data_IF_803676938867
#
_entry.id   IF_803676938867
#
_cell.length_a   1.000
_cell.length_b   1.000
_cell.length_c   1.000
_cell.angle_alpha   90.00
_cell.angle_beta   90.00
_cell.angle_gamma   90.00
#
_symmetry.space_group_name_H-M   'P 1'
#
loop_
_entity.id
_entity.type
_entity.pdbx_description
1 polymer ?
#
# COMPACT_ATOMS: atom_id res chain seq x y z
N UNK A 1 -26.04 10.74 9.03
CA UNK A 1 -25.46 10.05 8.06
C UNK A 1 -24.02 10.53 7.19
N UNK A 2 -23.27 11.35 8.09
CA UNK A 2 -21.91 12.18 7.50
C UNK A 2 -20.95 10.76 7.62
N UNK A 3 -20.79 10.12 8.31
CA UNK A 3 -19.84 9.02 8.82
C UNK A 3 -19.93 7.84 7.42
N UNK A 4 -20.72 7.70 6.92
CA UNK A 4 -20.73 6.66 5.46
C UNK A 4 -20.25 6.89 4.48
N UNK A 5 -20.27 8.23 4.31
CA UNK A 5 -19.20 8.76 3.17
C UNK A 5 -17.66 8.57 2.62
N UNK A 6 -17.44 9.13 3.89
CA UNK A 6 -16.01 8.60 3.60
C UNK A 6 -15.51 7.77 3.83
N UNK A 7 -16.26 6.41 4.21
CA UNK A 7 -16.08 4.90 4.70
C UNK A 7 -16.06 4.47 2.63
N UNK A 8 -17.23 4.70 2.24
CA UNK A 8 -17.28 4.73 1.07
C UNK A 8 -16.54 5.11 -0.31
N UNK A 9 -15.89 6.54 0.38
CA UNK A 9 -14.80 6.96 -0.18
C UNK A 9 -13.72 6.15 -0.63
N UNK A 10 -13.23 5.67 0.75
CA UNK A 10 -11.83 4.65 0.98
C UNK A 10 -12.22 3.26 0.26
N UNK A 11 -13.58 2.93 0.27
CA UNK A 11 -13.56 1.29 -0.39
C UNK A 11 -13.33 1.48 -1.63
N UNK A 12 -13.81 3.02 -2.22
CA UNK A 12 -13.89 3.27 -4.04
C UNK A 12 -12.57 2.98 -4.48
N UNK A 13 -11.46 4.03 -3.38
CA UNK A 13 -9.68 4.13 -3.69
C UNK A 13 -9.16 3.03 -3.62
N UNK A 14 -9.38 2.39 -2.89
CA UNK A 14 -8.97 0.72 -2.48
C UNK A 14 -9.62 -0.25 -3.77
N UNK A 15 -11.13 -0.37 -3.49
CA UNK A 15 -11.17 -0.41 -5.38
C UNK A 15 -10.71 -0.34 -6.63
N UNK A 16 -10.22 1.14 -6.81
CA UNK A 16 -9.56 1.53 -7.88
C UNK A 16 -8.05 0.82 -7.90
N UNK A 17 -7.75 1.45 -6.80
CA UNK A 17 -6.17 0.79 -6.15
C UNK A 17 -5.55 -0.75 -6.83
N UNK A 18 -6.79 -1.51 -6.22
CA UNK A 18 -6.47 -2.87 -6.72
C UNK A 18 -6.83 -3.11 -8.26
N UNK A 19 -7.33 -3.02 -8.77
CA UNK A 19 -7.57 -2.51 -10.01
C UNK A 19 -6.49 -2.29 -11.20
N UNK A 20 -5.44 -0.99 -10.96
CA UNK A 20 -4.17 -0.84 -11.18
C UNK A 20 -3.62 -1.82 -11.15
N UNK A 21 -3.01 -2.22 -12.92
CA UNK A 21 -1.78 -3.03 -12.89
C UNK A 21 -0.58 -2.76 -12.65
N UNK A 22 -0.29 -1.36 -12.28
CA UNK A 22 1.11 -1.38 -11.48
C UNK A 22 0.80 -1.69 -10.03
N UNK A 23 -0.20 -1.93 -9.22
CA UNK A 23 -0.57 -1.96 -8.19
C UNK A 23 -0.51 -3.27 -7.71
N UNK A 24 -0.95 -4.15 -9.02
CA UNK A 24 -1.02 -5.80 -8.70
C UNK A 24 0.29 -6.56 -9.18
N UNK A 25 0.92 -5.41 -10.01
CA UNK A 25 2.65 -5.75 -10.22
C UNK A 25 3.73 -5.65 -8.78
N UNK A 26 3.09 -4.40 -8.43
CA UNK A 26 4.22 -4.37 -6.82
C UNK A 26 3.70 -5.11 -6.13
N UNK A 27 2.33 -5.44 -5.76
CA UNK A 27 1.68 -6.45 -4.76
C UNK A 27 2.29 -7.79 -5.20
N UNK A 28 2.41 -7.98 -6.29
CA UNK A 28 2.85 -9.43 -6.83
C UNK A 28 4.49 -9.45 -6.29
N UNK A 29 4.91 -8.57 -6.71
CA UNK A 29 6.44 -8.35 -6.77
C UNK A 29 6.98 -8.22 -5.04
N UNK A 30 6.25 -7.72 -4.26
CA UNK A 30 6.35 -7.79 -2.87
C UNK A 30 6.31 -9.43 -2.52
N UNK A 31 4.83 -10.06 -2.83
CA UNK A 31 4.74 -11.32 -2.26
C UNK A 31 6.21 -12.50 -2.99
N UNK A 32 6.74 -12.01 -4.10
CA UNK A 32 7.35 -12.67 -4.56
C UNK A 32 8.80 -12.60 -3.16
N UNK A 33 9.19 -11.39 -3.01
CA UNK A 33 10.11 -10.57 -2.29
C UNK A 33 10.14 -11.53 -0.78
N UNK A 34 9.16 -11.59 -0.29
CA UNK A 34 8.75 -12.01 1.23
C UNK A 34 8.57 -13.78 0.83
N UNK A 35 8.44 -14.55 -0.14
CA UNK A 35 8.57 -16.02 -0.82
C UNK A 35 10.68 -16.17 -0.55
N UNK A 36 10.83 -15.49 -1.08
CA UNK A 36 12.21 -15.45 -1.61
C UNK A 36 13.08 -15.52 -0.24
N UNK A 37 12.76 -14.17 0.68
CA UNK A 37 12.99 -14.02 2.09
C UNK A 37 12.54 -15.46 3.37
N UNK A 38 11.37 -15.53 2.83
CA UNK A 38 10.91 -16.89 3.95
C UNK A 38 11.70 -18.43 3.41
N UNK A 39 11.97 -18.42 2.39
CA UNK A 39 13.16 -19.26 1.84
C UNK A 39 13.87 -19.62 1.95
N UNK A 40 14.94 -18.24 1.91
CA UNK A 40 16.13 -17.82 2.64
C UNK A 40 16.07 -18.09 4.44
N UNK A 41 15.64 -17.81 4.59
CA UNK A 41 15.66 -17.50 6.54
C UNK A 41 15.53 -19.15 6.62
N UNK A 42 14.60 -19.79 6.12
CA UNK A 42 13.90 -21.00 6.63
C UNK A 42 14.96 -21.96 6.26
N UNK A 43 16.68 -22.20 5.37
CA UNK A 43 17.88 -22.26 5.27
C UNK A 43 18.94 -21.80 5.97
N UNK A 44 18.85 -20.35 6.23
CA UNK A 44 20.06 -20.23 6.56
C UNK A 44 19.83 -19.78 7.92
N UNK A 45 18.91 -19.54 8.97
CA UNK A 45 18.68 -19.68 10.48
C UNK A 45 17.77 -20.31 10.79
N UNK A 46 17.34 -21.48 10.31
CA UNK A 46 16.71 -22.78 10.43
C UNK A 46 15.15 -22.47 10.83
N UNK A 47 14.96 -21.25 10.38
CA UNK A 47 13.18 -20.86 11.17
C UNK A 47 11.92 -21.85 10.55
N UNK A 48 11.02 -22.17 11.05
CA UNK A 48 9.81 -22.10 10.75
C UNK A 48 9.47 -21.66 9.35
N UNK A 49 8.58 -22.07 8.49
CA UNK A 49 7.92 -21.44 7.70
C UNK A 49 7.20 -20.35 7.93
N UNK A 50 6.25 -20.13 9.19
CA UNK A 50 5.81 -18.95 9.76
C UNK A 50 6.57 -18.13 10.28
N UNK A 51 7.64 -18.31 10.92
CA UNK A 51 8.44 -17.57 11.49
C UNK A 51 8.97 -17.09 10.13
N UNK A 52 9.85 -17.46 9.67
CA UNK A 52 10.59 -16.98 8.16
C UNK A 52 9.81 -15.89 7.49
N UNK A 53 8.45 -16.36 7.17
CA UNK A 53 6.98 -15.49 6.65
C UNK A 53 6.81 -14.33 7.46
N UNK A 54 6.74 -14.56 8.88
CA UNK A 54 6.40 -13.36 9.62
C UNK A 54 7.26 -12.16 9.93
N UNK A 55 9.24 -12.65 9.78
CA UNK A 55 10.05 -11.75 10.13
C UNK A 55 10.09 -10.82 8.83
N UNK A 56 10.07 -11.68 7.35
CA UNK A 56 10.22 -11.01 6.30
C UNK A 56 8.95 -9.60 6.10
N UNK A 57 7.73 -10.13 6.32
CA UNK A 57 6.29 -9.11 6.32
C UNK A 57 6.63 -8.45 7.43
N UNK A 58 7.35 -8.50 8.78
CA UNK A 58 7.27 -7.70 9.41
C UNK A 58 8.56 -6.58 9.56
N UNK A 59 9.14 -7.09 8.86
CA UNK A 59 10.35 -6.32 8.45
C UNK A 59 10.64 -5.40 6.97
N UNK A 60 9.91 -5.47 5.90
CA UNK A 60 9.37 -5.07 5.50
C UNK A 60 8.64 -4.10 5.08
N UNK A 61 7.31 -4.18 5.86
CA UNK A 61 6.38 -3.06 6.87
C UNK A 61 7.05 -2.25 7.82
N UNK A 62 8.25 -2.62 7.94
CA UNK A 62 9.02 -1.59 8.91
C UNK A 62 8.93 -1.81 10.27
N UNK A 63 7.57 -2.26 10.79
CA UNK A 63 7.13 -2.48 12.26
C UNK A 63 8.24 -3.34 12.91
N UNK A 64 8.74 -4.14 12.57
CA UNK A 64 10.34 -4.49 13.31
C UNK A 64 10.06 -5.52 15.15
N UNK A 65 9.40 -6.22 15.10
CA UNK A 65 9.05 -6.10 16.85
C UNK A 65 10.43 -6.70 17.65
N UNK A 66 10.95 -7.08 16.58
CA UNK A 66 12.13 -7.47 17.31
C UNK A 66 12.97 -8.49 17.85
N UNK A 67 11.22 -9.59 17.91
CA UNK A 67 11.61 -10.61 18.48
C UNK A 67 12.03 -12.21 17.47
N UNK A 68 12.11 -11.70 16.69
CA UNK A 68 13.00 -12.32 15.49
C UNK A 68 13.97 -11.30 14.99
N UNK A 69 15.27 -12.30 15.20
CA UNK A 69 16.37 -11.34 14.33
C UNK A 69 17.21 -12.27 13.98
N UNK A 70 18.03 -12.64 12.42
CA UNK A 70 18.88 -12.99 12.40
C UNK A 70 20.15 -13.17 12.84
N UNK A 71 20.59 -14.69 13.47
CA UNK A 71 21.56 -14.70 14.10
C UNK A 71 22.93 -14.84 13.46
N UNK A 72 23.06 -14.96 12.19
CA UNK A 72 24.06 -15.83 11.46
C UNK A 72 24.27 -14.23 10.51
N UNK A 73 26.01 -14.75 10.27
CA UNK A 73 26.35 -13.32 9.56
C UNK A 73 25.73 -13.40 8.34
N UNK A 74 25.46 -14.88 7.36
CA UNK A 74 24.85 -14.37 6.25
C UNK A 74 23.62 -13.96 6.19
N UNK A 75 22.73 -14.52 7.53
CA UNK A 75 21.59 -13.67 7.11
C UNK A 75 21.01 -12.08 7.66
N UNK A 76 22.03 -11.63 8.25
CA UNK A 76 22.71 -10.15 8.76
C UNK A 76 22.86 -9.68 7.18
N UNK A 77 24.12 -10.28 6.31
CA UNK A 77 24.24 -9.16 5.48
C UNK A 77 22.80 -9.67 4.15
N UNK A 78 22.10 -11.00 4.08
CA UNK A 78 21.19 -10.45 3.37
C UNK A 78 19.82 -9.57 3.66
N UNK A 79 20.37 -9.73 5.06
CA UNK A 79 18.42 -8.76 5.61
C UNK A 79 18.96 -7.13 4.76
N UNK A 80 20.14 -6.52 5.08
CA UNK A 80 20.64 -5.11 3.98
C UNK A 80 20.21 -4.68 3.05
N UNK A 81 20.14 -5.38 1.81
CA UNK A 81 19.69 -5.07 0.38
C UNK A 81 18.64 -6.05 0.45
N UNK A 82 17.74 -6.56 1.29
CA UNK A 82 16.61 -7.05 1.51
C UNK A 82 15.60 -6.47 1.64
N UNK A 83 16.53 -5.56 3.24
CA UNK A 83 15.60 -4.24 3.59
C UNK A 83 15.41 -3.18 2.80
N UNK A 84 16.48 -2.70 1.97
CA UNK A 84 16.00 -1.58 1.24
C UNK A 84 15.21 -1.68 0.27
N UNK A 85 15.42 -3.05 -0.33
CA UNK A 85 14.98 -3.20 -1.62
C UNK A 85 13.10 -3.14 -1.31
N UNK A 86 12.98 -3.85 0.18
CA UNK A 86 11.30 -3.80 0.66
C UNK A 86 10.95 -2.16 0.66
N UNK A 87 11.48 -1.50 1.65
CA UNK A 87 11.32 -0.18 1.82
C UNK A 87 11.00 1.01 1.03
N UNK A 88 11.72 0.86 -0.26
CA UNK A 88 12.33 1.35 -1.62
C UNK A 88 10.75 0.93 -2.11
N UNK A 89 10.27 -0.43 -2.46
CA UNK A 89 9.07 -0.99 -2.75
C UNK A 89 7.59 -0.11 -2.30
N UNK A 90 7.64 -0.23 -0.54
CA UNK A 90 7.09 0.46 0.13
C UNK A 90 6.37 1.74 -0.06
N UNK A 91 7.51 3.13 -0.33
CA UNK A 91 7.75 3.83 -0.83
C UNK A 91 7.04 4.09 -2.36
N UNK A 92 7.14 3.02 -2.81
CA UNK A 92 6.51 3.22 -4.25
C UNK A 92 4.92 2.97 -4.22
N UNK A 93 4.19 2.17 -3.45
CA UNK A 93 3.21 1.69 -2.60
C UNK A 93 2.38 3.18 -2.14
N UNK A 94 3.00 3.99 -1.38
CA UNK A 94 2.57 4.98 -0.54
C UNK A 94 1.94 6.06 -2.22
N UNK A 95 3.64 5.91 -2.94
CA UNK A 95 3.08 6.96 -4.18
C UNK A 95 1.95 6.59 -5.26
N UNK A 96 1.64 5.51 -5.57
CA UNK A 96 0.65 5.41 -5.90
C UNK A 96 -0.66 5.47 -5.15
N UNK A 97 -1.14 4.91 -4.36
CA UNK A 97 -1.66 5.23 -3.16
C UNK A 97 -2.21 6.61 -2.99
N UNK A 98 -1.17 7.44 -2.99
CA UNK A 98 -1.16 9.16 -2.76
C UNK A 98 -1.70 9.40 -3.88
N UNK A 99 -1.70 9.62 -5.51
CA UNK A 99 -1.82 9.98 -6.50
C UNK A 99 -3.63 9.36 -6.86
N UNK A 100 -3.81 8.34 -6.73
CA UNK A 100 -5.61 7.75 -6.50
C UNK A 100 -6.12 8.36 -5.61
N UNK A 101 -5.67 8.90 -4.44
CA UNK A 101 -6.52 9.67 -3.86
C UNK A 101 -6.53 10.88 -3.73
N UNK A 102 -5.19 11.32 -4.02
CA UNK A 102 -5.78 12.97 -5.03
C UNK A 102 -6.71 13.28 -6.17
N UNK A 103 -6.42 12.72 -7.01
CA UNK A 103 -7.48 12.10 -8.31
C UNK A 103 -8.70 12.08 -7.66
N UNK A 104 -8.88 11.10 -6.97
CA UNK A 104 -10.82 11.18 -6.28
C UNK A 104 -10.88 12.47 -5.90
N UNK A 105 -10.32 13.23 -5.16
CA UNK A 105 -10.44 14.20 -4.68
C UNK A 105 -11.03 15.71 -5.18
N UNK A 106 -9.78 15.57 -6.40
CA UNK A 106 -9.93 16.82 -7.79
C UNK A 106 -11.26 15.83 -8.47
N UNK A 107 -11.66 14.75 -8.84
CA UNK A 107 -12.86 14.58 -9.80
C UNK A 107 -13.96 15.17 -8.15
N UNK A 108 -14.10 14.29 -7.23
CA UNK A 108 -15.64 14.92 -6.23
C UNK A 108 -15.04 16.39 -5.67
N UNK A 109 -14.37 17.53 -6.12
CA UNK A 109 -14.34 19.10 -5.93
C UNK A 109 -15.03 19.50 -7.06
N UNK A 110 -14.65 19.20 -8.52
CA UNK A 110 -14.96 19.57 -9.88
C UNK A 110 -16.75 19.51 -10.04
N UNK A 111 -16.96 17.59 -9.42
CA UNK A 111 -18.38 17.56 -9.40
C UNK A 111 -18.97 18.58 -8.36
N UNK A 112 -18.46 18.99 -7.40
CA UNK A 112 -19.41 19.82 -6.77
C UNK A 112 -19.38 21.21 -7.12
N UNK A 113 -18.26 22.02 -7.86
CA UNK A 113 -18.57 23.35 -8.41
C UNK A 113 -19.55 23.19 -9.50
N UNK A 114 -19.10 21.78 -10.30
CA UNK A 114 -20.37 21.87 -11.53
C UNK A 114 -22.07 21.83 -11.11
N UNK A 115 -21.88 20.68 -9.52
CA UNK A 115 -23.55 21.24 -9.54
C UNK A 115 -23.76 22.46 -8.49
N UNK A 116 -23.10 22.94 -8.35
CA UNK A 116 -23.35 24.63 -7.71
C UNK A 116 -23.69 25.24 -8.74
N UNK A 117 -22.41 25.80 -9.72
CA UNK A 117 -22.86 26.48 -11.27
C UNK A 117 -24.26 25.78 -11.37
N UNK A 118 -24.57 24.79 -11.58
CA UNK A 118 -26.04 24.15 -11.98
C UNK A 118 -27.14 24.89 -11.52
N UNK A 119 -26.92 24.85 -10.32
CA UNK A 119 -28.11 25.30 -9.35
C UNK A 119 -28.13 26.85 -9.14
N UNK A 120 -27.27 27.34 -9.48
CA UNK A 120 -26.68 29.12 -9.64
C UNK A 120 -28.28 29.16 -10.81
N UNK A 121 -27.38 28.56 -11.53
CA UNK A 121 -28.15 29.37 -13.17
C UNK A 121 -29.45 28.51 -12.88
N UNK A 122 -30.16 27.70 -12.60
CA UNK A 122 -31.40 27.56 -12.56
C UNK A 122 -32.14 28.32 -11.66
N UNK A 123 -32.05 28.72 -10.50
CA UNK A 123 -32.25 30.04 -9.30
C UNK A 123 -32.28 31.43 -10.15
N UNK A 124 -31.20 31.78 -12.07
CA UNK A 124 -31.29 33.01 -12.06
C UNK A 124 -31.97 33.00 -13.36
N UNK A 125 -32.77 32.06 -13.78
CA UNK A 125 -33.54 31.84 -14.78
C UNK A 125 -35.26 31.83 -13.90
N UNK A 126 -35.13 31.49 -12.51
CA UNK A 126 -36.49 31.72 -12.02
C UNK A 126 -36.84 33.31 -11.50
N UNK A 127 -35.99 33.96 -11.25
CA UNK A 127 -36.15 35.57 -11.30
C UNK A 127 -36.51 36.15 -12.12
#
# INVERSE_FOLDING_TARGET
>A
MRIFIPFVALLKIARRLSKAPEFRGLVALEAALIIVGAVFYMNVEQWSLLDSVYFCVVTLATVGYGDLTPTTDTGKLFAIPYIILGVAMLGVFIQIAGRTALEELEELTQKRLEREQTKREKEAEKK
#
